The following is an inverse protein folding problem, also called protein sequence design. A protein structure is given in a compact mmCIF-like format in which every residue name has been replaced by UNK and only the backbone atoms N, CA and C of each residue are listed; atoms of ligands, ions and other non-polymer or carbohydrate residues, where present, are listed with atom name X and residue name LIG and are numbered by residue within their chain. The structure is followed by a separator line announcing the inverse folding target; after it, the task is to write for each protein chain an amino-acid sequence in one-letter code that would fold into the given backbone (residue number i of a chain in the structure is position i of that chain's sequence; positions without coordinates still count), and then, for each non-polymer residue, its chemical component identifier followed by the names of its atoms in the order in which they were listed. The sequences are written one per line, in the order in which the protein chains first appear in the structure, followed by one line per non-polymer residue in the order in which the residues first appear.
data_IF_726503785477
#
_entry.id   IF_726503785477
#
_cell.length_a   1.000
_cell.length_b   1.000
_cell.length_c   1.000
_cell.angle_alpha   90.00
_cell.angle_beta   90.00
_cell.angle_gamma   90.00
#
_symmetry.space_group_name_H-M   'P 1'
#
loop_
_entity.id
_entity.type
_entity.pdbx_description
1 polymer ?
#
# COMPACT_ATOMS: atom_id res chain seq x y z
N UNK A 1 3.20 -21.86 -5.03
CA UNK A 1 2.37 -21.78 -3.69
C UNK A 1 3.46 -20.64 -2.94
N UNK A 2 4.13 -21.31 -2.38
CA UNK A 2 5.16 -20.43 -1.98
C UNK A 2 5.11 -18.76 -1.74
N UNK A 3 5.16 -18.32 -3.11
CA UNK A 3 5.47 -16.63 -3.14
C UNK A 3 3.86 -16.34 -2.44
N UNK A 4 3.01 -16.93 -2.87
CA UNK A 4 1.71 -16.01 -2.50
C UNK A 4 1.36 -16.26 -0.99
N UNK A 5 2.00 -17.06 -0.71
CA UNK A 5 1.79 -17.48 1.01
C UNK A 5 3.17 -16.34 1.54
N UNK A 6 4.35 -16.16 0.57
CA UNK A 6 4.84 -15.26 1.69
C UNK A 6 4.38 -13.67 1.65
N UNK A 7 3.66 -13.51 0.45
CA UNK A 7 3.12 -12.18 0.24
C UNK A 7 1.61 -12.16 1.36
N UNK A 8 1.23 -13.46 1.52
CA UNK A 8 0.11 -12.90 2.72
C UNK A 8 0.71 -12.70 4.19
N UNK A 9 2.06 -13.53 4.28
CA UNK A 9 2.89 -13.26 5.81
C UNK A 9 3.50 -11.96 5.79
N UNK A 10 3.84 -11.15 4.76
CA UNK A 10 4.56 -10.07 5.06
C UNK A 10 3.14 -9.50 5.34
N UNK A 11 1.55 -9.30 4.95
CA UNK A 11 0.42 -8.46 5.25
C UNK A 11 0.34 -9.20 6.56
N UNK A 12 0.38 -9.96 7.31
CA UNK A 12 0.27 -10.54 9.14
C UNK A 12 0.96 -9.44 9.82
N UNK A 13 2.37 -9.14 9.23
CA UNK A 13 3.10 -8.38 9.67
C UNK A 13 3.13 -7.03 10.16
N UNK A 14 2.00 -6.38 9.33
CA UNK A 14 1.34 -4.97 9.11
C UNK A 14 0.87 -4.59 10.83
N UNK A 15 1.51 -3.18 11.65
CA UNK A 15 1.13 -2.59 12.35
C UNK A 15 -0.91 -2.72 12.24
N UNK A 16 -1.25 -3.16 13.74
CA UNK A 16 -2.75 -3.04 13.94
C UNK A 16 -3.33 -1.79 13.23
N UNK A 17 -3.98 -1.87 12.42
CA UNK A 17 -4.77 -0.51 11.86
C UNK A 17 -6.11 -0.42 13.22
N UNK A 18 -6.43 0.58 13.64
CA UNK A 18 -7.54 0.91 14.28
C UNK A 18 -8.11 1.21 14.00
N UNK A 19 -9.68 0.23 14.63
CA UNK A 19 -11.02 0.20 13.86
C UNK A 19 -11.66 1.30 13.92
N UNK A 20 -11.30 2.57 14.76
CA UNK A 20 -11.80 3.70 14.55
C UNK A 20 -10.90 4.69 13.53
N UNK A 21 -10.54 4.32 12.85
CA UNK A 21 -9.91 4.51 11.56
C UNK A 21 -10.42 4.00 10.50
N UNK A 22 -11.20 2.66 10.67
CA UNK A 22 -11.51 2.51 9.54
C UNK A 22 -13.13 3.17 8.71
N UNK A 23 -13.07 4.04 8.46
CA UNK A 23 -13.95 5.44 8.34
C UNK A 23 -13.90 5.36 6.82
N UNK A 24 -14.52 6.15 5.93
CA UNK A 24 -15.19 6.65 4.91
C UNK A 24 -13.97 7.23 4.20
N UNK A 25 -13.35 8.41 4.70
CA UNK A 25 -12.27 9.21 4.99
C UNK A 25 -10.84 8.77 4.33
N UNK A 26 -10.35 7.44 5.11
CA UNK A 26 -9.47 6.60 5.03
C UNK A 26 -9.66 5.66 4.00
N UNK A 27 -10.77 5.59 3.26
CA UNK A 27 -10.85 4.39 2.37
C UNK A 27 -10.66 4.75 0.88
N UNK A 28 -9.79 3.66 0.17
CA UNK A 28 -9.36 3.66 -1.28
C UNK A 28 -10.37 2.98 -2.42
N UNK A 29 -11.21 4.01 -2.93
CA UNK A 29 -11.83 3.69 -3.82
C UNK A 29 -10.95 3.10 -5.33
N UNK A 30 -12.00 2.17 -5.36
CA UNK A 30 -11.15 1.17 -7.05
C UNK A 30 -10.74 -0.14 -6.31
N UNK A 31 -10.38 -0.34 -4.93
CA UNK A 31 -10.19 -1.91 -4.94
C UNK A 31 -11.19 -2.88 -4.78
N UNK A 32 -11.44 -4.22 -5.42
CA UNK A 32 -12.26 -4.89 -5.23
C UNK A 32 -12.59 -5.21 -3.19
N UNK A 33 -11.60 -5.25 -2.66
CA UNK A 33 -11.65 -5.39 -1.67
C UNK A 33 -11.42 -4.29 -0.70
N UNK A 34 -11.99 -3.95 0.38
CA UNK A 34 -11.58 -2.91 1.19
C UNK A 34 -10.24 -2.58 1.58
N UNK A 35 -9.81 -1.50 1.78
CA UNK A 35 -8.24 -1.04 1.94
C UNK A 35 -8.82 0.65 2.48
N UNK A 36 -8.22 0.79 3.62
CA UNK A 36 -8.17 1.56 4.47
C UNK A 36 -6.93 2.27 4.32
N UNK A 37 -6.34 3.96 3.85
CA UNK A 37 -4.99 4.33 4.33
C UNK A 37 -4.95 5.45 5.21
N UNK A 38 -4.67 5.74 6.50
CA UNK A 38 -4.24 6.73 6.89
C UNK A 38 -2.60 7.43 6.75
N UNK A 39 -2.40 8.66 6.12
CA UNK A 39 -1.29 9.08 5.81
C UNK A 39 -0.90 10.25 6.66
N UNK A 40 0.51 10.99 7.00
CA UNK A 40 0.63 11.40 7.97
C UNK A 40 2.08 12.03 7.77
N UNK A 41 2.50 13.09 8.14
CA UNK A 41 4.46 13.12 8.33
C UNK A 41 4.27 12.93 10.22
N UNK A 42 5.66 12.45 9.84
CA UNK A 42 6.70 12.54 11.25
C UNK A 42 7.44 12.48 11.04
N UNK A 43 8.38 13.95 11.87
CA UNK A 43 9.66 14.14 11.74
C UNK A 43 9.60 14.51 10.08
N UNK A 44 8.97 15.01 9.31
CA UNK A 44 9.18 15.45 7.96
C UNK A 44 8.95 14.47 7.24
N UNK A 45 9.14 12.55 7.63
CA UNK A 45 9.16 11.85 6.96
C UNK A 45 7.56 11.37 6.74
N UNK A 46 7.09 10.87 6.08
CA UNK A 46 6.03 10.29 5.37
C UNK A 46 5.85 8.96 5.73
N UNK A 47 4.44 8.82 6.51
CA UNK A 47 3.85 7.83 7.31
C UNK A 47 2.47 7.10 6.60
N UNK A 48 2.57 5.90 6.17
CA UNK A 48 0.93 5.25 5.97
C UNK A 48 0.75 4.24 6.93
N UNK A 49 -0.48 4.06 7.89
CA UNK A 49 -0.71 3.15 8.30
C UNK A 49 -1.73 2.54 7.34
N UNK A 50 -1.90 1.29 7.00
CA UNK A 50 -2.97 0.76 6.07
C UNK A 50 -3.25 -0.90 6.63
N UNK A 51 -4.93 -0.98 6.15
CA UNK A 51 -5.29 -2.42 6.27
C UNK A 51 -6.10 -2.77 5.29
N UNK A 52 -6.44 -3.98 5.13
CA UNK A 52 -7.02 -4.79 4.03
C UNK A 52 -7.99 -5.56 5.01
N UNK A 53 -9.51 -5.99 4.06
CA UNK A 53 -10.08 -7.23 4.35
C UNK A 53 -9.65 -8.40 3.72
N UNK A 54 -9.06 -8.34 2.59
CA UNK A 54 -8.55 -9.32 2.08
C UNK A 54 -6.72 -9.41 2.61
N UNK A 55 -6.21 -11.04 2.83
CA UNK A 55 -4.99 -11.12 2.82
C UNK A 55 -3.76 -10.69 2.49
N UNK A 56 -4.32 -11.30 1.41
CA UNK A 56 -3.74 -10.91 -0.11
C UNK A 56 -2.86 -9.58 -0.69
N UNK A 57 -4.18 -8.78 -0.47
CA UNK A 57 -3.84 -6.79 -0.56
C UNK A 57 -3.10 -6.55 0.73
N UNK A 58 -3.55 -7.11 1.70
CA UNK A 58 -2.70 -6.92 3.22
C UNK A 58 -1.16 -7.12 3.03
N UNK A 59 -0.95 -8.40 2.03
CA UNK A 59 -0.14 -8.77 1.94
C UNK A 59 1.25 -7.62 0.57
N UNK A 60 0.36 -7.06 -0.40
CA UNK A 60 0.70 -6.17 -1.17
C UNK A 60 0.67 -4.80 -0.33
N UNK A 61 0.08 -4.51 0.67
CA UNK A 61 -0.25 -2.70 1.19
C UNK A 61 1.39 -3.30 1.94
N UNK A 62 1.87 -4.35 2.62
CA UNK A 62 3.14 -4.17 3.19
C UNK A 62 4.47 -4.44 2.36
N UNK A 63 4.52 -4.79 1.14
CA UNK A 63 5.30 -4.51 0.07
C UNK A 63 5.82 -2.69 -0.01
N UNK A 64 4.13 -2.39 -0.63
CA UNK A 64 4.02 -0.52 -0.63
C UNK A 64 4.81 0.30 0.34
N UNK A 65 4.28 -0.18 1.98
CA UNK A 65 4.16 0.61 2.80
C UNK A 65 6.16 0.30 3.30
N UNK A 66 6.68 -0.71 3.32
CA UNK A 66 8.43 -0.62 3.16
C UNK A 66 9.11 -0.61 2.07
N UNK A 67 8.73 -0.17 1.18
CA UNK A 67 9.20 1.31 0.02
C UNK A 67 9.09 2.68 0.19
N UNK A 68 7.80 3.19 0.46
CA UNK A 68 7.43 4.09 0.87
C UNK A 68 7.22 4.80 2.11
N UNK A 69 7.51 4.01 3.44
CA UNK A 69 7.45 4.74 4.62
C UNK A 69 8.70 5.14 4.59
N UNK A 70 8.95 6.09 5.95
CA UNK A 70 9.56 6.87 6.41
C UNK A 70 10.69 7.20 5.12
N UNK A 71 10.15 7.84 4.20
CA UNK A 71 10.50 8.73 3.10
C UNK A 71 10.13 10.16 3.30
N UNK A 72 11.35 11.42 2.01
CA UNK A 72 10.83 12.79 2.47
C UNK A 72 9.38 12.28 0.89
N UNK A 73 8.74 12.74 1.23
CA UNK A 73 7.44 13.22 0.61
C UNK A 73 8.34 13.54 -1.00
N UNK A 74 8.39 14.35 -1.20
CA UNK A 74 9.66 14.68 -2.91
C UNK A 74 10.19 13.16 -3.11
N UNK A 75 10.91 12.74 -2.47
CA UNK A 75 11.50 11.08 -2.79
C UNK A 75 9.91 10.21 -3.29
N UNK A 76 9.11 10.38 -2.86
CA UNK A 76 7.75 9.34 -2.95
C UNK A 76 7.50 9.70 -4.43
N UNK A 77 7.20 10.77 -4.62
CA UNK A 77 6.94 11.26 -5.64
C UNK A 77 7.78 10.85 -6.93
N UNK A 78 8.68 11.07 -6.76
CA UNK A 78 9.31 10.71 -8.18
C UNK A 78 10.09 9.49 -8.12
N UNK A 79 9.51 8.45 -6.83
CA UNK A 79 10.08 7.27 -7.35
C UNK A 79 9.27 6.76 -8.06
N UNK A 80 9.63 5.74 -9.21
CA UNK A 80 8.80 5.06 -10.18
C UNK A 80 8.99 3.38 -9.27
N UNK A 81 7.59 2.81 -10.15
CA UNK A 81 7.33 1.24 -9.08
C UNK A 81 8.15 0.48 -10.12
N UNK A 82 9.03 0.39 -10.22
CA UNK A 82 10.09 -0.51 -11.24
C UNK A 82 10.29 -1.91 -10.20
N UNK A 83 9.64 -1.73 -8.78
CA UNK A 83 9.83 -3.19 -8.32
C UNK A 83 8.39 -4.04 -8.51
N UNK A 84 7.88 -3.55 -8.93
CA UNK A 84 6.30 -4.35 -9.44
C UNK A 84 6.28 -5.52 -10.37
N UNK A 85 7.11 -4.64 -11.73
CA UNK A 85 8.38 -5.01 -13.00
C UNK A 85 9.00 -6.39 -12.48
N UNK A 86 9.86 -5.49 -12.06
CA UNK A 86 11.22 -6.46 -11.71
C UNK A 86 11.10 -7.70 -10.11
N UNK A 87 9.85 -7.57 -9.24
CA UNK A 87 9.66 -9.40 -8.69
C UNK A 87 9.14 -10.06 -9.21
N UNK A 88 8.48 -9.88 -10.45
CA UNK A 88 7.37 -10.74 -11.34
C UNK A 88 6.08 -10.66 -10.51
N UNK A 89 5.58 -9.34 -9.62
CA UNK A 89 4.22 -9.86 -9.07
C UNK A 89 3.20 -9.57 -10.22
N UNK A 90 3.18 -8.50 -10.96
CA UNK A 90 1.90 -8.50 -12.33
C UNK A 90 1.82 -9.66 -12.76
N UNK A 91 2.73 -10.95 -12.98
CA UNK A 91 2.38 -12.34 -14.17
C UNK A 91 1.68 -13.20 -13.26
N UNK A 92 1.51 -13.05 -11.80
CA UNK A 92 0.99 -13.88 -10.95
C UNK A 92 0.14 -13.15 -10.17
N UNK A 93 -0.87 -12.04 -10.22
CA UNK A 93 -1.81 -11.53 -9.94
C UNK A 93 -3.08 -11.21 -10.52
N UNK A 94 -3.93 -11.89 -10.54
CA UNK A 94 -5.32 -11.65 -11.60
C UNK A 94 -4.67 -10.16 -11.96
N UNK A 95 -6.16 -9.92 -12.89
CA UNK A 95 -6.35 -8.28 -13.27
C UNK A 95 -6.67 -7.36 -12.68
N UNK A 96 -7.84 -7.75 -11.79
CA UNK A 96 -8.45 -7.24 -10.30
C UNK A 96 -7.40 -6.90 -9.15
N UNK A 97 -6.50 -7.88 -9.06
CA UNK A 97 -5.29 -7.67 -8.21
C UNK A 97 -4.02 -6.26 -8.58
N UNK A 98 -3.89 -6.45 -9.57
CA UNK A 98 -2.83 -5.45 -10.48
C UNK A 98 -3.74 -4.27 -10.26
N UNK A 99 -4.83 -4.07 -10.52
CA UNK A 99 -5.96 -2.69 -10.61
C UNK A 99 -5.58 -2.33 -9.34
N UNK A 100 -6.30 -2.93 -8.32
CA UNK A 100 -5.58 -2.54 -6.89
C UNK A 100 -4.70 -2.16 -5.89
N UNK A 101 -3.65 -3.12 -6.76
CA UNK A 101 -2.29 -2.64 -6.81
C UNK A 101 -1.83 -1.10 -7.05
N UNK A 102 -2.66 -0.59 -8.33
CA UNK A 102 -2.23 0.45 -8.96
C UNK A 102 -2.77 1.59 -7.85
N UNK A 103 -4.15 1.13 -7.84
CA UNK A 103 -4.93 2.72 -6.75
C UNK A 103 -4.38 2.70 -5.86
N UNK A 104 -3.66 1.71 -4.84
CA UNK A 104 -3.34 1.55 -3.59
C UNK A 104 -2.29 3.11 -3.79
N UNK A 105 -0.57 2.34 -4.66
CA UNK A 105 0.27 3.49 -5.38
C UNK A 105 -0.50 4.70 -5.71
N UNK A 106 -1.06 4.80 -6.79
CA UNK A 106 -1.51 6.36 -7.17
C UNK A 106 -2.03 7.21 -5.85
N UNK A 107 -2.74 6.54 -4.75
CA UNK A 107 -3.23 7.18 -3.20
C UNK A 107 -1.74 7.79 -2.83
N UNK A 108 -0.74 6.70 -2.66
CA UNK A 108 0.31 6.84 -1.94
C UNK A 108 1.26 8.18 -2.24
N UNK A 109 1.57 7.98 -3.42
CA UNK A 109 2.02 9.45 -4.24
C UNK A 109 1.53 10.43 -4.24
N UNK A 110 -0.25 10.33 -4.55
CA UNK A 110 -1.20 11.75 -4.18
C UNK A 110 -1.47 12.24 -2.82
N UNK A 111 -0.68 11.43 -1.86
CA UNK A 111 -0.77 11.69 -0.13
C UNK A 111 0.10 12.42 -0.09
N UNK A 112 1.58 11.69 -0.84
CA UNK A 112 2.91 12.35 -0.55
C UNK A 112 3.01 13.82 -1.44
N UNK A 113 2.47 13.99 -2.44
CA UNK A 113 2.41 15.31 -3.12
C UNK A 113 1.85 16.27 -2.55
N UNK A 114 0.70 15.92 -1.94
CA UNK A 114 -0.41 16.99 -1.17
C UNK A 114 0.63 17.08 0.61
N UNK A 115 1.57 17.01 0.30
CA UNK A 115 2.72 17.35 1.36
C UNK A 115 3.90 17.90 1.72
N UNK A 116 4.33 17.99 0.27
CA UNK A 116 5.20 19.02 -0.13
C UNK A 116 5.39 20.44 0.29
#
# INVERSE_FOLDING_TARGET
MERYEYIIDLGRQLETFPDEWKINEHLVHGCQSKVWFKTYLQDSLFVCKATSDSAIVSGLIALLLRIYNNKEPADIVITEPSFISMIGLNEHLSSTRNNGLNVMLQRIKKDAQSML
#
